data_IF_248069715294
#
_entry.id   IF_248069715294
#
_cell.length_a   1.000
_cell.length_b   1.000
_cell.length_c   1.000
_cell.angle_alpha   90.00
_cell.angle_beta   90.00
_cell.angle_gamma   90.00
#
_symmetry.space_group_name_H-M   'P 1'
#
loop_
_entity.id
_entity.type
_entity.pdbx_description
1 polymer ?
#
# COMPACT_ATOMS: atom_id res chain seq x y z
N UNK A 1 2.85 17.12 25.76
CA UNK A 1 1.65 16.99 25.89
C UNK A 1 1.05 17.11 24.28
N UNK A 2 1.62 18.67 24.31
CA UNK A 2 0.38 18.82 23.12
C UNK A 2 0.53 17.98 21.78
N UNK A 3 2.16 17.28 21.39
CA UNK A 3 2.27 16.59 20.58
C UNK A 3 1.51 15.41 20.37
N UNK A 4 0.87 14.72 21.38
CA UNK A 4 0.27 13.30 21.39
C UNK A 4 -1.19 13.55 21.05
N UNK A 5 -1.60 14.89 21.36
CA UNK A 5 -3.42 15.48 21.29
C UNK A 5 -3.44 15.46 19.71
N UNK A 6 -2.49 16.02 18.98
CA UNK A 6 -2.43 16.60 17.97
C UNK A 6 -1.97 15.37 16.95
N UNK A 7 -1.25 14.08 17.29
CA UNK A 7 -1.41 13.12 16.77
C UNK A 7 -2.68 12.09 17.08
N UNK A 8 -3.55 12.11 17.68
CA UNK A 8 -4.56 11.65 17.94
C UNK A 8 -5.78 12.56 17.45
N UNK A 9 -5.74 13.70 17.59
CA UNK A 9 -6.68 14.41 16.28
C UNK A 9 -6.37 14.02 14.91
N UNK A 10 -5.26 13.94 14.52
CA UNK A 10 -4.85 13.38 13.35
C UNK A 10 -5.17 11.91 13.25
N UNK A 11 -5.00 10.93 13.90
CA UNK A 11 -5.35 9.38 13.56
C UNK A 11 -7.20 9.83 13.55
N UNK A 12 -7.93 10.97 14.19
CA UNK A 12 -9.37 10.54 14.24
C UNK A 12 -9.55 11.38 12.63
N UNK A 13 -8.91 12.06 12.26
CA UNK A 13 -9.07 12.64 11.06
C UNK A 13 -8.80 11.32 9.62
N UNK A 14 -7.99 10.65 9.94
CA UNK A 14 -7.45 9.96 9.30
C UNK A 14 -8.25 8.96 9.23
N UNK A 15 -9.32 8.66 10.14
CA UNK A 15 -10.06 7.34 10.36
C UNK A 15 -11.56 7.73 9.72
N UNK A 16 -11.86 8.96 9.63
CA UNK A 16 -13.16 9.44 8.89
C UNK A 16 -12.55 9.21 7.46
N UNK A 17 -11.68 9.96 6.95
CA UNK A 17 -10.93 9.79 5.60
C UNK A 17 -10.83 8.62 5.41
N UNK A 18 -10.38 7.29 5.97
CA UNK A 18 -10.45 5.96 5.47
C UNK A 18 -11.95 5.36 5.60
N UNK A 19 -12.78 5.81 6.27
CA UNK A 19 -14.47 5.85 6.06
C UNK A 19 -14.92 6.20 4.90
N UNK A 20 -14.99 6.94 4.66
CA UNK A 20 -15.08 7.98 3.36
C UNK A 20 -14.26 7.60 1.95
N UNK A 21 -13.13 7.19 2.16
CA UNK A 21 -12.60 6.31 1.05
C UNK A 21 -12.97 4.99 0.82
N UNK A 22 -13.20 4.13 1.58
CA UNK A 22 -14.08 2.91 1.89
C UNK A 22 -15.64 2.91 1.34
N UNK A 23 -16.36 3.72 1.60
CA UNK A 23 -17.62 3.72 1.10
C UNK A 23 -17.76 4.37 -0.33
N UNK A 24 -16.70 5.56 -1.01
CA UNK A 24 -16.33 6.25 -2.22
C UNK A 24 -15.87 4.70 -3.14
N UNK A 25 -15.04 3.65 -2.71
CA UNK A 25 -14.35 2.51 -3.37
C UNK A 25 -15.14 1.79 -3.63
N UNK A 26 -16.46 1.17 -2.83
CA UNK A 26 -17.82 0.83 -3.13
C UNK A 26 -18.62 0.86 -3.76
N UNK A 27 -18.78 2.42 -3.96
CA UNK A 27 -20.16 2.97 -4.92
C UNK A 27 -19.20 2.67 -6.32
N UNK A 28 -17.43 3.21 -6.48
CA UNK A 28 -16.45 3.31 -7.79
C UNK A 28 -17.00 2.09 -7.89
N UNK A 29 -16.79 1.26 -7.21
CA UNK A 29 -16.52 -0.50 -7.65
C UNK A 29 -18.07 -0.89 -8.39
N UNK A 30 -19.24 -0.61 -7.42
CA UNK A 30 -20.12 -0.92 -7.95
C UNK A 30 -20.55 -0.63 -9.35
N UNK A 31 -19.89 0.65 -9.43
CA UNK A 31 -20.33 1.54 -10.92
C UNK A 31 -19.13 1.31 -11.86
N UNK A 32 -18.55 0.30 -11.78
CA UNK A 32 -17.28 -0.28 -12.77
C UNK A 32 -16.21 1.21 -13.44
N UNK A 33 -16.16 1.99 -12.38
CA UNK A 33 -14.93 2.85 -12.63
C UNK A 33 -13.96 2.65 -12.37
N UNK A 34 -12.65 2.89 -13.02
CA UNK A 34 -12.14 3.00 -12.39
C UNK A 34 -10.70 3.76 -11.21
N UNK A 35 -11.70 4.56 -10.79
CA UNK A 35 -11.17 4.77 -9.39
C UNK A 35 -11.31 4.23 -8.24
N UNK A 36 -11.87 3.44 -7.97
CA UNK A 36 -12.05 1.78 -7.42
C UNK A 36 -10.44 1.28 -7.59
N UNK A 37 -10.07 1.13 -8.48
CA UNK A 37 -8.76 0.23 -8.16
C UNK A 37 -7.21 1.65 -8.26
N UNK A 38 -7.83 2.64 -8.31
CA UNK A 38 -7.03 3.85 -7.32
C UNK A 38 -6.71 4.04 -6.21
N UNK A 39 -7.92 3.74 -5.30
CA UNK A 39 -8.39 3.31 -3.95
C UNK A 39 -7.47 2.57 -3.56
N UNK A 40 -7.75 1.38 -4.12
CA UNK A 40 -6.99 -0.02 -3.90
C UNK A 40 -5.79 0.05 -4.18
N UNK A 41 -4.83 0.85 -4.73
CA UNK A 41 -3.20 1.21 -4.28
C UNK A 41 -3.10 1.71 -3.74
N UNK A 42 -4.19 3.01 -3.40
CA UNK A 42 -3.94 3.50 -1.96
C UNK A 42 -3.58 3.18 -0.99
N UNK A 43 -4.84 2.09 -0.46
CA UNK A 43 -4.98 1.02 0.84
C UNK A 43 -3.61 0.38 0.71
N UNK A 44 -3.17 0.26 -0.21
CA UNK A 44 -1.63 -0.59 0.04
C UNK A 44 -0.50 -0.20 0.04
N UNK A 45 -0.15 0.92 -0.53
CA UNK A 45 0.55 1.99 0.10
C UNK A 45 0.35 2.71 1.09
N UNK A 46 -1.00 2.86 1.89
CA UNK A 46 -1.08 2.88 3.85
C UNK A 46 -0.48 1.68 4.34
N UNK A 47 -0.68 0.13 3.38
CA UNK A 47 -0.17 -0.86 4.35
C UNK A 47 0.70 -0.55 4.47
N UNK A 48 2.01 -0.92 2.99
CA UNK A 48 3.24 -0.66 3.10
C UNK A 48 4.02 0.56 4.01
N UNK A 49 3.24 1.91 4.31
CA UNK A 49 3.98 2.95 5.25
C UNK A 49 3.72 2.35 6.77
N UNK A 50 2.15 1.41 6.85
CA UNK A 50 2.01 1.00 8.30
C UNK A 50 2.79 -0.21 8.91
N UNK A 51 3.71 -1.09 8.17
CA UNK A 51 4.71 -2.19 8.30
C UNK A 51 6.27 -1.21 7.93
N UNK A 52 5.90 -0.05 7.91
CA UNK A 52 7.65 0.85 7.97
C UNK A 52 8.05 0.82 6.47
N UNK A 53 7.30 0.81 5.63
CA UNK A 53 8.11 1.03 4.14
C UNK A 53 7.73 2.39 4.12
N UNK A 54 8.00 2.65 2.82
CA UNK A 54 7.81 3.97 2.44
C UNK A 54 6.61 4.48 1.82
N UNK A 55 6.41 5.35 1.83
CA UNK A 55 4.45 6.29 2.15
C UNK A 55 4.08 6.21 0.10
N UNK A 56 4.94 6.48 -0.47
CA UNK A 56 4.61 6.14 -1.79
C UNK A 56 4.99 4.64 -2.73
N UNK A 57 5.46 3.95 -1.87
CA UNK A 57 5.68 2.79 -2.08
C UNK A 57 4.68 1.13 -2.11
N UNK A 58 4.21 0.36 -2.85
CA UNK A 58 3.00 -0.74 -3.03
C UNK A 58 3.85 -1.93 -2.25
N UNK A 59 3.36 -2.87 -1.33
CA UNK A 59 3.67 -3.71 -0.71
C UNK A 59 4.28 -4.96 -1.55
N UNK A 60 3.49 -4.87 -2.96
CA UNK A 60 4.21 -5.81 -3.96
C UNK A 60 5.86 -5.20 -4.61
N UNK A 61 5.73 -3.83 -4.53
CA UNK A 61 7.32 -2.81 -5.27
C UNK A 61 8.11 -3.42 -4.16
N UNK A 62 7.89 -3.31 -2.80
CA UNK A 62 9.10 -3.82 -1.56
C UNK A 62 9.16 -5.06 -1.42
N UNK A 63 8.49 -5.83 -1.12
CA UNK A 63 8.39 -7.24 -1.39
C UNK A 63 9.25 -8.11 -2.93
N UNK A 64 8.91 -7.72 -3.48
CA UNK A 64 9.88 -7.64 -4.99
C UNK A 64 11.09 -7.62 -5.21
N UNK A 65 11.89 -6.15 -4.55
CA UNK A 65 12.81 -5.80 -3.97
C UNK A 65 13.65 -6.62 -2.90
N UNK A 66 12.74 -6.94 -2.23
CA UNK A 66 13.30 -7.62 -0.72
C UNK A 66 13.84 -9.36 -1.66
N UNK A 67 12.63 -9.74 -2.60
CA UNK A 67 12.98 -10.96 -2.77
C UNK A 67 14.20 -11.25 -3.90
N UNK A 68 14.25 -9.98 -4.27
CA UNK A 68 15.64 -10.06 -5.31
C UNK A 68 16.84 -9.76 -4.22
N UNK A 69 17.08 -9.47 -3.10
CA UNK A 69 17.72 -9.63 -2.01
C UNK A 69 17.69 -11.07 -1.37
N UNK A 70 17.19 -12.04 -2.02
CA UNK A 70 17.07 -13.45 -1.08
C UNK A 70 15.86 -13.19 0.31
N UNK A 71 15.28 -12.36 0.62
CA UNK A 71 14.26 -12.01 1.91
C UNK A 71 13.48 -13.25 1.87
N UNK A 72 13.42 -14.36 2.85
CA UNK A 72 12.53 -15.61 2.96
C UNK A 72 11.26 -15.12 2.86
N UNK A 73 10.59 -13.89 3.84
CA UNK A 73 9.27 -13.42 4.06
C UNK A 73 8.78 -13.03 2.42
N UNK A 74 10.04 -12.16 1.49
CA UNK A 74 8.94 -11.42 0.64
C UNK A 74 9.05 -12.45 -0.69
N UNK A 75 9.88 -13.74 -0.44
CA UNK A 75 9.47 -14.72 -1.30
C UNK A 75 8.33 -16.02 -1.11
N UNK A 76 7.87 -15.61 -0.05
CA UNK A 76 6.87 -16.40 0.66
C UNK A 76 5.83 -15.53 0.18
N UNK A 77 5.62 -14.32 0.53
CA UNK A 77 4.67 -13.22 0.14
C UNK A 77 4.41 -13.39 -1.55
N UNK A 78 5.55 -12.65 -2.39
CA UNK A 78 5.09 -13.33 -3.91
C UNK A 78 4.90 -14.15 -4.83
N UNK A 79 5.49 -15.66 -3.82
CA UNK A 79 5.06 -17.23 -4.48
C UNK A 79 3.47 -16.74 -3.98
N UNK A 80 2.99 -16.40 -2.77
CA UNK A 80 1.55 -15.96 -2.85
C UNK A 80 0.64 -15.56 -3.76
N UNK A 81 1.11 -14.35 -3.87
CA UNK A 81 0.56 -13.55 -5.25
C UNK A 81 0.84 -13.78 -6.28
N UNK A 82 1.47 -14.49 -6.71
CA UNK A 82 2.11 -15.17 -7.96
C UNK A 82 0.51 -16.27 -8.24
N UNK A 83 -0.05 -16.57 -7.35
CA UNK A 83 -0.78 -17.65 -7.61
C UNK A 83 -2.23 -16.49 -8.10
N UNK A 84 -2.43 -15.53 -7.74
CA UNK A 84 -3.56 -14.46 -8.31
C UNK A 84 -3.45 -13.92 -9.06
N UNK A 85 -1.68 -13.74 -9.40
CA UNK A 85 -1.24 -12.87 -11.13
C UNK A 85 0.10 -13.32 -11.15
N UNK A 86 -0.01 -14.22 -12.42
CA UNK A 86 2.26 -14.81 -12.51
C UNK A 86 2.56 -13.83 -12.51
N UNK A 87 4.14 -13.80 -11.53
CA UNK A 87 4.92 -12.83 -11.45
C UNK A 87 5.11 -11.40 -11.05
N UNK A 88 3.46 -11.46 -9.78
CA UNK A 88 3.14 -10.14 -9.45
C UNK A 88 4.24 -9.50 -8.78
N UNK A 89 5.04 -9.47 -7.59
CA UNK A 89 5.55 -8.84 -6.85
C UNK A 89 6.71 -8.35 -8.10
N UNK A 90 7.66 -9.09 -9.08
CA UNK A 90 8.43 -8.51 -9.91
C UNK A 90 7.82 -7.25 -11.11
N UNK A 91 6.67 -7.48 -11.71
CA UNK A 91 6.38 -6.75 -12.29
C UNK A 91 5.53 -5.51 -11.72
N UNK A 92 5.41 -5.36 -10.43
CA UNK A 92 4.87 -4.14 -9.66
C UNK A 92 6.56 -3.45 -9.02
N UNK A 93 7.43 -3.91 -9.56
CA UNK A 93 9.13 -3.33 -8.83
C UNK A 93 8.50 -1.94 -9.24
N UNK A 94 8.40 -0.93 -8.83
CA UNK A 94 8.72 0.55 -8.61
C UNK A 94 10.46 0.85 -8.77
N UNK A 95 11.03 0.94 -9.01
CA UNK A 95 12.91 1.18 -9.34
C UNK A 95 12.74 2.79 -8.93
N UNK A 96 12.11 3.42 -8.48
CA UNK A 96 12.35 5.19 -8.06
C UNK A 96 11.82 5.42 -6.76
N UNK A 97 10.74 4.48 -6.62
CA UNK A 97 9.98 4.12 -5.14
C UNK A 97 10.75 3.84 -4.15
N UNK A 98 10.71 4.61 -2.84
CA UNK A 98 11.35 3.39 -1.29
C UNK A 98 12.30 3.91 -1.60
N UNK A 99 13.11 4.97 -1.84
CA UNK A 99 14.48 5.84 -1.63
C UNK A 99 14.00 7.27 -1.15
N UNK A 100 15.46 7.27 0.53
CA UNK A 100 15.03 8.74 0.69
C UNK A 100 15.28 9.49 -0.10
N UNK A 101 14.03 10.38 0.12
CA UNK A 101 14.22 11.66 -0.81
C UNK A 101 15.89 12.67 -0.27
N UNK A 102 16.92 12.55 -1.25
CA UNK A 102 18.08 12.75 -1.88
C UNK A 102 18.20 14.15 -1.34
#
# INVERSE_FOLDING_TARGET
MMRRLQLLGLWGLCQIAAVVASVWMLIAALAGSRRAWTLAVAHDQLANAAFGGHEDETLSSRAGKAAREGKRWACIFCRLLDRLDPNHCEKSIEPDEGKPMA
#
